data_IF_663612209915
#
_entry.id   IF_663612209915
#
_cell.length_a   1.000
_cell.length_b   1.000
_cell.length_c   1.000
_cell.angle_alpha   90.00
_cell.angle_beta   90.00
_cell.angle_gamma   90.00
#
_symmetry.space_group_name_H-M   'P 1'
#
loop_
_entity.id
_entity.type
_entity.pdbx_description
1 polymer ?
#
# COMPACT_ATOMS: atom_id res chain seq x y z
N UNK A 1 -13.66 -18.52 -1.79
CA UNK A 1 -12.16 -17.28 -1.95
C UNK A 1 -12.53 -16.42 -0.57
N UNK A 2 -11.11 -16.43 -0.03
CA UNK A 2 -10.24 -15.64 1.04
C UNK A 2 -10.45 -14.49 0.54
N UNK A 3 -9.79 -13.33 1.81
CA UNK A 3 -9.82 -11.78 1.84
C UNK A 3 -8.43 -12.17 0.58
N UNK A 4 -7.30 -12.91 0.56
CA UNK A 4 -6.34 -12.72 0.29
C UNK A 4 -6.40 -13.15 -1.82
N UNK A 5 -7.05 -14.44 -1.74
CA UNK A 5 -7.79 -14.59 -3.45
C UNK A 5 -8.42 -13.08 -4.28
N UNK A 6 -9.41 -12.67 -2.68
CA UNK A 6 -10.39 -11.75 -3.42
C UNK A 6 -9.41 -10.47 -3.71
N UNK A 7 -8.72 -10.38 -2.85
CA UNK A 7 -7.70 -8.50 -3.25
C UNK A 7 -6.39 -9.37 -4.26
N UNK A 8 -6.10 -10.20 -4.78
CA UNK A 8 -5.34 -10.36 -5.81
C UNK A 8 -6.34 -10.34 -7.48
N UNK A 9 -7.45 -11.18 -7.17
CA UNK A 9 -8.59 -11.08 -8.01
C UNK A 9 -9.13 -9.75 -8.60
N UNK A 10 -9.24 -9.03 -7.52
CA UNK A 10 -9.84 -7.38 -7.85
C UNK A 10 -8.78 -6.09 -8.13
N UNK A 11 -7.08 -6.59 -7.70
CA UNK A 11 -5.98 -6.10 -8.48
C UNK A 11 -5.79 -6.86 -9.64
N UNK A 12 -6.12 -7.79 -9.95
CA UNK A 12 -6.15 -8.07 -11.51
C UNK A 12 -6.85 -7.54 -12.31
N UNK A 13 -8.22 -7.51 -11.74
CA UNK A 13 -9.37 -6.93 -12.62
C UNK A 13 -9.73 -5.35 -12.71
N UNK A 14 -8.96 -4.92 -11.89
CA UNK A 14 -9.02 -3.58 -11.43
C UNK A 14 -10.86 -3.39 -10.79
N UNK A 15 -10.79 -4.05 -10.38
CA UNK A 15 -12.17 -3.46 -9.39
C UNK A 15 -11.77 -2.73 -8.51
N UNK A 16 -12.74 -2.01 -7.68
CA UNK A 16 -12.50 -1.46 -6.38
C UNK A 16 -12.23 -1.83 -5.05
N UNK A 17 -10.88 -1.83 -4.76
CA UNK A 17 -10.09 -1.85 -3.89
C UNK A 17 -10.19 -0.67 -2.77
N UNK A 18 -10.47 -1.44 -1.41
CA UNK A 18 -10.49 -0.20 -0.16
C UNK A 18 -9.12 -0.96 0.61
N UNK A 19 -8.60 0.39 1.20
CA UNK A 19 -7.95 0.34 1.89
C UNK A 19 -7.63 1.49 3.37
N UNK A 20 -6.78 0.70 4.05
CA UNK A 20 -6.71 2.13 5.45
C UNK A 20 -5.32 1.97 5.85
N UNK A 21 -5.15 2.78 6.73
CA UNK A 21 -3.09 2.89 7.16
C UNK A 21 -3.13 2.69 8.95
N UNK A 22 -2.36 2.36 9.12
CA UNK A 22 -2.27 1.82 10.56
C UNK A 22 -0.46 2.99 10.61
N UNK A 23 -0.16 4.00 10.96
CA UNK A 23 0.78 5.18 11.42
C UNK A 23 1.40 5.10 12.69
N UNK A 24 0.21 4.94 13.54
CA UNK A 24 0.58 5.55 15.25
C UNK A 24 0.67 4.28 16.23
N UNK A 25 -1.02 4.07 16.07
CA UNK A 25 -1.34 2.67 17.06
C UNK A 25 -1.09 1.68 16.73
N UNK A 26 -0.21 1.26 17.56
CA UNK A 26 0.37 -0.38 17.82
C UNK A 26 -0.50 -1.45 18.60
N UNK A 27 -1.68 -1.41 18.13
CA UNK A 27 -2.68 -2.14 19.14
C UNK A 27 -3.52 -3.24 18.18
N UNK A 28 -3.16 -4.40 18.30
CA UNK A 28 -3.68 -5.67 17.83
C UNK A 28 -5.37 -5.72 18.37
N UNK A 29 -6.09 -5.00 19.23
CA UNK A 29 -7.24 -4.85 19.22
C UNK A 29 -7.77 -3.93 18.43
N UNK A 30 -6.95 -2.83 18.45
CA UNK A 30 -7.85 -1.83 17.36
C UNK A 30 -7.82 -2.33 15.75
N UNK A 31 -7.00 -3.62 15.46
CA UNK A 31 -6.79 -4.02 14.43
C UNK A 31 -8.09 -4.80 14.30
N UNK A 32 -7.96 -5.68 14.86
CA UNK A 32 -9.58 -6.74 15.12
C UNK A 32 -10.73 -5.74 14.56
N UNK A 33 -10.96 -4.75 15.43
CA UNK A 33 -12.22 -3.95 15.42
C UNK A 33 -11.94 -3.13 13.95
N UNK A 34 -11.13 -2.60 13.54
CA UNK A 34 -11.29 -2.06 11.59
C UNK A 34 -11.75 -2.98 11.23
N UNK A 35 -11.54 -4.49 10.70
CA UNK A 35 -11.50 -5.87 10.64
C UNK A 35 -12.97 -5.83 9.95
N UNK A 36 -13.46 -5.15 9.33
CA UNK A 36 -14.72 -5.05 8.28
C UNK A 36 -14.76 -5.97 6.70
N UNK A 37 -16.00 -6.39 6.47
CA UNK A 37 -15.98 -7.31 5.26
C UNK A 37 -15.45 -6.30 3.97
N UNK A 38 -15.58 -5.00 3.96
CA UNK A 38 -15.50 -4.26 3.08
C UNK A 38 -14.13 -3.89 2.82
N UNK A 39 -13.45 -3.86 4.25
CA UNK A 39 -12.13 -3.87 3.79
C UNK A 39 -10.84 -4.76 3.33
N UNK A 40 -10.12 -4.16 2.39
CA UNK A 40 -9.60 -5.29 1.51
C UNK A 40 -7.69 -5.46 2.25
N UNK A 41 -7.41 -4.31 2.80
CA UNK A 41 -5.66 -4.48 3.23
C UNK A 41 -6.07 -3.31 3.88
N UNK A 42 -4.49 -3.29 5.01
CA UNK A 42 -4.23 -2.74 6.48
C UNK A 42 -3.15 -2.31 5.83
N UNK A 43 -2.33 -1.29 5.38
CA UNK A 43 -0.66 -0.81 5.61
C UNK A 43 -0.34 -0.25 7.31
N UNK A 44 0.76 -0.94 7.21
CA UNK A 44 1.56 -0.66 8.39
C UNK A 44 2.52 0.30 7.85
N UNK A 45 2.89 1.39 8.17
CA UNK A 45 3.86 2.72 7.67
C UNK A 45 4.81 3.01 8.41
N UNK A 46 6.08 2.05 7.94
CA UNK A 46 7.19 1.91 8.64
C UNK A 46 7.99 2.65 7.87
N UNK A 47 7.71 3.55 6.88
CA UNK A 47 8.56 4.91 6.69
C UNK A 47 8.83 6.25 7.37
N UNK A 48 7.41 6.62 7.40
CA UNK A 48 6.55 7.77 8.19
C UNK A 48 6.00 7.93 10.01
N UNK A 49 5.40 6.33 9.93
CA UNK A 49 4.75 6.05 11.13
C UNK A 49 6.00 5.69 12.22
N UNK A 50 5.25 5.04 13.19
CA UNK A 50 5.90 4.68 14.82
C UNK A 50 6.17 3.31 14.08
N UNK A 51 5.94 2.65 13.31
CA UNK A 51 6.52 1.01 13.00
C UNK A 51 7.91 0.60 12.61
N UNK A 52 8.15 -0.48 13.25
CA UNK A 52 9.63 -0.95 13.01
C UNK A 52 9.84 -2.44 13.11
N UNK A 53 10.55 -3.14 12.62
CA UNK A 53 10.54 -4.35 12.69
C UNK A 53 10.27 -5.24 14.27
N UNK A 54 10.31 -4.88 15.18
CA UNK A 54 10.00 -5.20 16.28
C UNK A 54 8.70 -5.08 16.92
N UNK A 55 7.81 -3.96 16.85
CA UNK A 55 6.33 -3.28 17.08
C UNK A 55 5.45 -4.20 15.53
N UNK A 56 5.85 -3.94 14.68
CA UNK A 56 4.62 -4.37 13.57
C UNK A 56 4.71 -5.64 13.62
N UNK A 57 5.24 -6.70 14.15
CA UNK A 57 5.14 -8.50 13.96
C UNK A 57 3.55 -8.76 14.56
N UNK A 58 3.41 -8.20 15.96
CA UNK A 58 2.42 -8.71 16.48
C UNK A 58 0.76 -8.29 15.57
N UNK A 59 1.52 -7.30 15.16
CA UNK A 59 -0.63 -6.83 14.32
C UNK A 59 -0.48 -7.78 13.01
N UNK A 60 1.02 -8.00 11.98
CA UNK A 60 1.10 -9.02 11.10
C UNK A 60 0.12 -10.32 11.50
N UNK A 61 0.60 -10.59 12.84
CA UNK A 61 0.39 -12.15 13.19
C UNK A 61 -1.55 -12.04 13.98
N UNK A 62 -1.87 -10.78 13.56
CA UNK A 62 -3.25 -10.84 14.08
C UNK A 62 -3.68 -10.98 12.77
N UNK A 63 -3.59 -9.80 11.85
CA UNK A 63 -3.60 -9.89 10.59
C UNK A 63 -3.89 -11.18 9.68
N UNK A 64 -3.16 -11.65 9.77
CA UNK A 64 -3.29 -13.56 9.71
C UNK A 64 -3.92 -14.52 9.95
N UNK A 65 -3.89 -14.06 11.48
CA UNK A 65 -4.94 -15.16 12.11
C UNK A 65 -6.57 -14.82 11.82
N UNK A 66 -6.45 -13.25 11.63
CA UNK A 66 -7.81 -12.79 11.26
C UNK A 66 -8.59 -12.81 9.52
N UNK A 67 -7.34 -13.47 8.36
CA UNK A 67 -7.23 -13.49 7.26
C UNK A 67 -7.43 -12.14 6.28
N UNK A 68 -7.21 -10.98 7.47
CA UNK A 68 -6.92 -10.01 6.81
C UNK A 68 -5.69 -9.43 6.05
N UNK A 69 -5.84 -9.27 4.67
CA UNK A 69 -4.38 -8.53 4.11
C UNK A 69 -3.83 -7.64 4.86
N UNK A 70 -2.51 -7.65 5.04
CA UNK A 70 -1.63 -6.52 5.78
C UNK A 70 -0.16 -6.61 4.96
N UNK A 71 0.07 -5.05 4.35
CA UNK A 71 0.77 -4.40 3.73
C UNK A 71 1.80 -3.98 4.66
N UNK A 72 2.91 -3.83 4.44
CA UNK A 72 3.99 -3.11 5.08
C UNK A 72 4.48 -2.14 4.19
N UNK A 73 4.98 -0.41 4.50
CA UNK A 73 5.38 0.05 3.57
C UNK A 73 6.70 0.53 4.41
N UNK A 74 7.70 0.44 3.51
CA UNK A 74 9.35 -0.51 3.74
C UNK A 74 9.76 1.26 4.00
N UNK A 75 10.93 1.59 4.72
CA UNK A 75 11.38 2.85 4.81
C UNK A 75 12.01 3.31 3.44
N UNK A 76 12.81 2.38 2.79
CA UNK A 76 13.39 2.36 1.43
C UNK A 76 13.16 1.03 0.67
N UNK A 77 13.66 1.08 -0.29
CA UNK A 77 13.58 0.26 -1.81
C UNK A 77 15.04 -0.79 -1.30
N UNK A 78 14.94 -1.40 -0.17
CA UNK A 78 16.73 -1.92 0.22
C UNK A 78 15.94 -3.55 -0.07
N UNK A 79 16.60 -4.54 0.13
CA UNK A 79 16.49 -5.76 0.19
C UNK A 79 16.07 -6.70 1.32
N UNK A 80 17.20 -6.45 2.21
CA UNK A 80 16.69 -6.20 3.70
C UNK A 80 14.89 -6.03 4.34
N UNK A 81 14.82 -4.74 4.12
CA UNK A 81 13.66 -3.97 4.39
C UNK A 81 12.48 -5.13 4.25
N UNK A 82 12.83 -5.07 2.88
CA UNK A 82 11.32 -6.19 1.83
C UNK A 82 11.37 -7.77 2.81
N UNK A 83 12.22 -8.23 2.42
CA UNK A 83 12.48 -9.26 2.49
C UNK A 83 12.50 -9.61 4.12
N UNK A 84 12.62 -9.05 5.00
CA UNK A 84 12.22 -8.41 6.55
C UNK A 84 10.61 -8.65 6.92
N UNK A 85 10.07 -7.85 6.06
CA UNK A 85 8.72 -7.46 6.18
C UNK A 85 8.15 -9.08 5.95
N UNK A 86 8.61 -9.66 4.63
CA UNK A 86 7.87 -10.95 4.25
C UNK A 86 7.67 -11.40 5.31
N UNK A 87 9.34 -12.02 5.83
CA UNK A 87 9.67 -12.75 7.27
C UNK A 87 9.09 -12.72 8.03
N UNK A 88 8.35 -11.72 8.57
CA UNK A 88 7.54 -11.40 9.30
C UNK A 88 6.06 -12.01 9.17
N UNK A 89 5.60 -11.87 7.97
CA UNK A 89 4.61 -12.29 7.74
C UNK A 89 3.40 -10.99 7.44
N UNK A 90 4.28 -10.34 6.47
CA UNK A 90 3.53 -9.28 5.34
C UNK A 90 2.83 -10.04 4.20
N UNK A 91 2.13 -10.15 3.91
CA UNK A 91 1.26 -10.29 2.78
C UNK A 91 1.65 -9.44 1.40
N UNK A 92 2.28 -8.32 1.58
CA UNK A 92 2.74 -6.96 0.40
C UNK A 92 3.46 -5.66 0.82
N UNK A 93 4.28 -5.76 0.35
CA UNK A 93 5.29 -4.44 0.46
C UNK A 93 4.47 -2.84 -0.48
N UNK A 94 4.47 -2.22 0.12
CA UNK A 94 4.40 -0.60 -0.46
C UNK A 94 6.40 -0.03 -0.64
N UNK A 95 6.64 0.11 -1.99
CA UNK A 95 7.87 0.70 -2.18
C UNK A 95 7.69 1.87 -2.38
N UNK A 96 8.35 2.81 -1.28
CA UNK A 96 8.49 4.37 -1.71
C UNK A 96 9.60 4.75 -2.64
N UNK A 97 9.27 5.64 -2.89
CA UNK A 97 10.00 6.91 -4.24
C UNK A 97 10.83 5.60 -5.37
N UNK A 98 9.62 4.79 -5.93
CA UNK A 98 9.98 4.01 -7.01
C UNK A 98 10.43 5.04 -8.14
N UNK A 99 11.87 4.69 -8.93
CA UNK A 99 12.03 6.07 -10.00
C UNK A 99 12.82 4.77 -10.68
N UNK A 100 13.47 3.44 -10.13
CA UNK A 100 14.25 2.95 -11.43
C UNK A 100 13.89 1.86 -11.25
N UNK A 101 14.44 0.96 -12.72
CA UNK A 101 14.18 -0.62 -12.50
C UNK A 101 14.90 -1.30 -11.53
N UNK A 102 16.22 -0.49 -11.53
CA UNK A 102 17.08 -1.54 -10.26
C UNK A 102 15.93 -1.72 -9.24
N UNK A 103 15.64 -0.93 -8.35
CA UNK A 103 14.97 -0.63 -7.45
C UNK A 103 13.69 -1.48 -7.30
N UNK A 104 12.87 -1.81 -8.85
CA UNK A 104 11.76 -2.81 -8.93
C UNK A 104 12.65 -4.22 -9.05
N UNK A 105 13.73 -4.33 -9.43
CA UNK A 105 14.58 -5.65 -9.15
C UNK A 105 14.64 -6.14 -7.88
N UNK A 106 15.56 -5.00 -7.31
CA UNK A 106 15.64 -5.15 -5.76
C UNK A 106 14.25 -5.86 -5.41
N UNK A 107 13.32 -4.81 -4.95
CA UNK A 107 11.79 -5.59 -4.73
C UNK A 107 11.44 -6.75 -5.18
N UNK A 108 11.46 -7.13 -6.17
CA UNK A 108 11.06 -8.54 -6.78
C UNK A 108 11.91 -9.73 -6.32
N UNK A 109 13.41 -9.65 -5.99
CA UNK A 109 14.53 -10.77 -5.65
C UNK A 109 13.83 -9.92 -3.80
N UNK A 110 13.52 -9.56 -3.27
CA UNK A 110 13.28 -9.48 -1.92
C UNK A 110 11.69 -10.10 -1.50
N UNK A 111 11.36 -10.45 -2.50
CA UNK A 111 9.64 -10.45 -2.20
C UNK A 111 9.52 -12.17 -2.56
N UNK A 112 10.02 -12.52 -3.57
CA UNK A 112 9.64 -13.44 -4.31
C UNK A 112 10.95 -14.40 -4.20
N UNK A 113 10.73 -16.29 -4.22
CA UNK A 113 11.52 -16.81 -4.63
C UNK A 113 12.08 -17.27 -5.92
N UNK A 114 13.19 -17.96 -5.77
CA UNK A 114 13.89 -18.36 -7.33
C UNK A 114 12.46 -18.85 -8.14
N UNK A 115 12.26 -19.07 -9.56
CA UNK A 115 13.45 -18.17 -10.45
C UNK A 115 12.69 -16.61 -10.66
N UNK A 116 11.74 -16.13 -10.04
CA UNK A 116 10.97 -14.88 -10.07
C UNK A 116 11.92 -13.61 -9.60
N UNK A 117 12.40 -14.40 -8.29
CA UNK A 117 13.24 -13.22 -7.19
C UNK A 117 14.48 -14.13 -6.42
N UNK A 118 15.34 -13.76 -5.66
CA UNK A 118 16.19 -14.55 -4.63
C UNK A 118 15.96 -13.94 -3.20
N UNK A 119 14.50 -14.42 -2.92
CA UNK A 119 14.23 -14.33 -1.18
C UNK A 119 14.61 -15.34 -0.74
N UNK A 120 15.50 -15.64 0.93
CA UNK A 120 15.79 -16.45 1.14
C UNK A 120 14.55 -16.80 2.17
N UNK A 121 14.53 -18.49 2.18
CA UNK A 121 13.24 -19.65 2.76
C UNK A 121 13.68 -19.63 4.40
N UNK A 122 14.47 -18.49 5.26
CA UNK A 122 14.82 -18.64 6.42
C UNK A 122 13.53 -18.23 7.25
N UNK A 123 12.45 -17.67 6.74
CA UNK A 123 11.57 -16.92 7.74
C UNK A 123 10.81 -17.32 8.22
N UNK A 124 10.63 -17.45 9.79
CA UNK A 124 9.20 -18.20 10.13
C UNK A 124 8.01 -17.52 9.75
N UNK A 125 7.73 -16.64 9.32
CA UNK A 125 6.45 -16.09 9.52
C UNK A 125 6.01 -15.89 7.77
N UNK A 126 6.97 -15.91 6.94
CA UNK A 126 6.72 -16.28 6.01
C UNK A 126 5.91 -17.18 5.05
N UNK A 127 5.59 -18.12 5.18
CA UNK A 127 4.31 -18.57 4.95
C UNK A 127 2.72 -18.56 6.12
N UNK A 128 2.06 -18.53 5.32
CA UNK A 128 0.70 -18.67 6.09
C UNK A 128 0.25 -19.78 6.65
N UNK A 129 -0.19 -20.55 7.42
CA UNK A 129 -0.62 -21.73 8.36
C UNK A 129 -1.08 -22.72 6.60
N UNK A 130 -0.79 -23.65 6.17
CA UNK A 130 -1.18 -24.26 4.91
C UNK A 130 -0.92 -23.98 3.49
N UNK A 131 -0.10 -22.67 3.09
CA UNK A 131 0.41 -22.40 2.41
C UNK A 131 1.49 -23.14 1.87
N UNK A 132 1.37 -23.73 0.62
CA UNK A 132 2.52 -25.05 -0.42
C UNK A 132 3.08 -23.60 -0.67
N UNK A 133 4.50 -24.32 -0.93
CA UNK A 133 5.73 -23.41 -1.08
C UNK A 133 5.35 -22.85 -3.01
N UNK A 134 4.60 -23.93 -3.89
CA UNK A 134 4.17 -23.46 -4.97
C UNK A 134 3.45 -22.09 -5.36
N UNK A 135 2.72 -21.65 -4.24
CA UNK A 135 1.43 -20.82 -4.05
C UNK A 135 2.09 -19.23 -3.43
N UNK A 136 2.90 -19.31 -2.71
CA UNK A 136 3.45 -18.30 -1.78
C UNK A 136 3.64 -16.95 -3.18
N UNK A 137 3.82 -16.98 -4.01
CA UNK A 137 4.08 -15.71 -5.19
C UNK A 137 2.54 -15.57 -5.32
N UNK A 138 1.66 -16.32 -5.36
CA UNK A 138 0.17 -15.80 -6.03
C UNK A 138 -0.71 -14.92 -5.55
N UNK A 139 -0.17 -14.41 -3.91
CA UNK A 139 -0.77 -13.71 -2.76
C UNK A 139 0.59 -13.18 -2.56
N UNK A 140 1.57 -12.68 -2.56
CA UNK A 140 2.66 -11.79 -2.29
C UNK A 140 2.17 -10.21 -2.87
N UNK A 141 1.75 -9.44 -2.36
CA UNK A 141 1.79 -8.05 -3.33
C UNK A 141 2.44 -6.86 -3.23
N UNK A 142 3.28 -6.36 -4.73
CA UNK A 142 4.09 -5.52 -4.53
C UNK A 142 3.23 -4.03 -5.07
N UNK A 143 3.32 -3.10 -4.48
CA UNK A 143 3.10 -1.88 -4.59
C UNK A 143 4.24 -0.32 -4.60
N UNK A 144 4.81 -0.73 -5.61
CA UNK A 144 5.26 0.76 -6.26
C UNK A 144 4.89 2.04 -5.75
N UNK A 145 5.45 3.24 -5.32
CA UNK A 145 5.06 4.18 -4.89
C UNK A 145 5.79 5.22 -5.87
N UNK A 146 4.71 5.91 -6.46
CA UNK A 146 5.40 6.61 -7.86
C UNK A 146 4.52 8.39 -7.06
N UNK A 147 6.21 8.71 -6.57
CA UNK A 147 5.80 10.36 -5.91
C UNK A 147 7.06 11.00 -6.47
N UNK A 148 7.36 11.36 -7.64
CA UNK A 148 8.41 11.85 -8.55
C UNK A 148 8.09 11.89 -10.28
N UNK A 149 8.52 13.01 -10.85
CA UNK A 149 8.26 13.21 -12.24
C UNK A 149 9.43 11.86 -12.96
N UNK A 150 10.44 11.78 -12.49
CA UNK A 150 11.48 10.52 -12.75
C UNK A 150 10.99 9.06 -12.64
N UNK A 151 9.53 9.15 -11.64
CA UNK A 151 8.88 7.08 -11.72
C UNK A 151 8.19 7.66 -12.58
N UNK A 152 7.38 8.85 -12.63
CA UNK A 152 6.02 8.70 -13.32
C UNK A 152 6.92 8.42 -15.33
N UNK A 153 8.26 9.39 -15.56
CA UNK A 153 8.75 9.17 -16.96
C UNK A 153 9.09 7.41 -16.91
N UNK A 154 9.88 7.11 -15.79
CA UNK A 154 10.05 5.44 -15.99
C UNK A 154 8.82 4.28 -15.63
N UNK A 155 7.79 5.18 -15.20
CA UNK A 155 6.66 3.84 -14.95
C UNK A 155 6.65 3.21 -16.70
N UNK A 156 6.38 3.39 -17.31
CA UNK A 156 5.72 2.63 -18.69
C UNK A 156 7.21 1.61 -18.71
N UNK A 157 8.07 1.67 -18.47
CA UNK A 157 9.43 0.84 -18.96
C UNK A 157 9.27 -0.24 -17.40
N UNK A 158 8.76 0.38 -16.44
CA UNK A 158 8.49 -0.19 -15.07
C UNK A 158 7.36 -1.26 -15.13
N UNK A 159 6.61 -0.87 -16.34
CA UNK A 159 5.13 -2.26 -16.21
C UNK A 159 5.49 -2.71 -17.30
N UNK A 160 6.60 -2.52 -18.68
CA UNK A 160 6.87 -3.45 -19.36
C UNK A 160 7.55 -4.39 -18.44
N UNK A 161 8.64 -4.11 -18.09
CA UNK A 161 9.80 -4.91 -17.59
C UNK A 161 9.16 -6.09 -15.87
N UNK A 162 8.52 -5.37 -15.07
CA UNK A 162 8.35 -5.76 -13.93
C UNK A 162 6.43 -5.60 -13.93
N UNK A 163 6.20 -5.80 -14.93
CA UNK A 163 4.27 -5.08 -14.44
C UNK A 163 4.18 -6.76 -13.85
N UNK A 164 4.36 -8.06 -14.65
CA UNK A 164 3.25 -9.10 -14.07
C UNK A 164 3.75 -9.46 -12.33
N UNK A 165 4.42 -8.56 -11.56
CA UNK A 165 4.92 -8.90 -10.59
C UNK A 165 4.29 -7.72 -9.74
N UNK A 166 4.63 -6.67 -10.18
CA UNK A 166 3.17 -5.39 -9.90
C UNK A 166 1.47 -5.47 -10.06
N UNK A 167 1.18 -5.56 -8.50
CA UNK A 167 -0.25 -6.01 -8.05
C UNK A 167 -0.89 -4.38 -8.25
N UNK A 168 -0.47 -3.13 -7.89
CA UNK A 168 -0.83 -1.92 -8.13
C UNK A 168 0.45 -0.74 -7.97
N UNK A 169 -0.04 0.14 -9.07
CA UNK A 169 1.26 1.28 -8.73
C UNK A 169 0.22 2.59 -7.84
N UNK A 170 1.38 2.84 -6.55
CA UNK A 170 0.47 3.45 -6.01
C UNK A 170 0.75 4.85 -5.85
N UNK A 171 0.29 6.14 -5.80
CA UNK A 171 0.43 7.45 -5.95
C UNK A 171 0.97 7.84 -4.63
N UNK A 172 2.17 8.57 -3.96
CA UNK A 172 2.34 9.13 -2.92
C UNK A 172 1.58 10.53 -2.92
N UNK A 173 0.94 11.32 -2.56
CA UNK A 173 0.49 12.63 -3.15
C UNK A 173 1.66 13.65 -2.46
N UNK A 174 1.56 13.97 -1.46
CA UNK A 174 1.77 14.74 -0.27
C UNK A 174 3.62 14.74 -1.23
N UNK A 175 4.32 13.62 -1.05
CA UNK A 175 5.89 13.10 -1.26
C UNK A 175 6.08 13.79 -3.12
N UNK A 176 5.33 13.81 -3.72
CA UNK A 176 4.96 13.96 -4.96
C UNK A 176 4.55 15.40 -5.29
N UNK A 177 3.54 16.17 -4.77
CA UNK A 177 3.95 17.71 -4.75
C UNK A 177 4.90 18.51 -4.15
N UNK A 178 5.41 17.99 -3.54
CA UNK A 178 7.14 18.43 -3.08
C UNK A 178 7.77 18.23 -4.32
N UNK A 179 8.19 17.00 -4.63
CA UNK A 179 9.20 17.17 -6.32
C UNK A 179 8.47 17.68 -7.04
N UNK A 180 7.11 18.03 -7.07
CA UNK A 180 6.59 18.66 -8.59
C UNK A 180 6.88 20.07 -8.29
N UNK A 181 7.47 20.57 -7.21
CA UNK A 181 7.57 22.20 -6.84
C UNK A 181 6.15 22.50 -6.29
N UNK A 182 5.04 22.13 -5.54
CA UNK A 182 3.81 22.67 -5.44
C UNK A 182 3.38 21.91 -4.14
N UNK A 183 4.32 22.15 -2.97
CA UNK A 183 4.05 21.27 -2.11
C UNK A 183 3.00 21.46 -1.22
N UNK A 184 2.21 20.47 -0.46
CA UNK A 184 0.91 20.56 -0.59
C UNK A 184 -0.47 20.55 -0.46
N UNK A 185 -0.22 21.31 -2.46
CA UNK A 185 -1.07 21.52 -3.10
C UNK A 185 -1.72 20.80 -4.24
N UNK A 186 -2.27 19.61 -3.32
CA UNK A 186 -2.65 18.55 -3.99
C UNK A 186 -3.52 18.24 -4.72
N UNK A 187 -4.49 19.30 -4.79
CA UNK A 187 -5.34 19.57 -5.70
C UNK A 187 -5.06 20.63 -6.79
N UNK A 188 -4.01 21.08 -7.10
CA UNK A 188 -3.42 21.88 -7.94
C UNK A 188 -3.27 21.11 -9.45
N UNK A 189 -3.34 22.25 -10.83
CA UNK A 189 -3.51 21.58 -11.72
C UNK A 189 -2.09 20.81 -12.22
N UNK A 190 -1.19 21.03 -11.62
CA UNK A 190 0.21 20.40 -11.64
C UNK A 190 0.30 19.22 -11.23
N UNK A 191 -0.65 18.77 -9.59
CA UNK A 191 -0.97 17.29 -9.36
C UNK A 191 -2.22 17.05 -10.25
N UNK A 192 -3.07 17.80 -10.44
CA UNK A 192 -3.89 16.63 -11.38
C UNK A 192 -3.77 16.26 -12.86
N UNK A 193 -2.55 17.01 -13.36
CA UNK A 193 -1.98 16.67 -15.01
C UNK A 193 -1.08 15.10 -14.43
N UNK A 194 -0.42 15.27 -13.12
CA UNK A 194 0.94 14.27 -12.86
C UNK A 194 0.02 13.16 -12.48
N UNK A 195 -0.98 13.09 -11.77
CA UNK A 195 -1.86 12.20 -11.09
C UNK A 195 -2.50 11.33 -12.54
N UNK A 196 -3.27 11.99 -13.60
CA UNK A 196 -3.73 11.87 -14.68
C UNK A 196 -2.86 11.19 -15.54
N UNK A 197 -1.97 11.70 -15.80
CA UNK A 197 -0.28 10.89 -16.46
C UNK A 197 -0.23 9.43 -15.80
N UNK A 198 -0.13 9.47 -14.91
CA UNK A 198 0.50 7.82 -14.13
C UNK A 198 -1.06 6.97 -14.05
N UNK A 199 -2.00 7.42 -13.98
CA UNK A 199 -3.64 6.27 -13.88
C UNK A 199 -3.51 6.39 -15.43
N UNK A 200 -3.62 7.00 -16.36
CA UNK A 200 -3.53 6.83 -17.83
C UNK A 200 -1.98 5.66 -18.24
N UNK A 201 -1.19 5.66 -18.05
CA UNK A 201 -0.19 5.15 -17.88
C UNK A 201 -0.74 3.45 -17.43
N UNK A 202 -0.83 3.09 -16.08
CA UNK A 202 -1.80 2.46 -15.89
C UNK A 202 -2.50 1.65 -16.47
N UNK A 203 -3.59 2.69 -17.01
CA UNK A 203 -4.75 1.71 -17.37
C UNK A 203 -4.47 1.45 -19.24
N UNK A 204 -3.43 1.62 -19.93
CA UNK A 204 -2.65 1.27 -20.80
C UNK A 204 -2.30 0.21 -20.76
N UNK A 205 -1.69 -0.15 -19.72
CA UNK A 205 -1.09 -1.41 -19.50
C UNK A 205 -1.66 -2.41 -18.21
N UNK A 206 -3.25 -2.37 -18.11
CA UNK A 206 -4.24 -3.10 -17.61
C UNK A 206 -3.99 -3.15 -16.28
N UNK A 207 -2.74 -2.18 -15.37
CA UNK A 207 -2.98 -2.54 -14.26
C UNK A 207 -3.47 -1.58 -13.16
N UNK A 208 -3.44 -1.97 -12.17
CA UNK A 208 -4.38 -1.35 -10.99
C UNK A 208 -3.87 -0.12 -10.42
N UNK A 209 -4.25 0.90 -10.33
CA UNK A 209 -3.45 1.99 -9.73
C UNK A 209 -4.17 2.46 -8.68
N UNK A 210 -3.50 3.62 -7.25
CA UNK A 210 -4.37 3.93 -6.26
C UNK A 210 -3.35 5.10 -5.94
N UNK A 211 -4.09 5.87 -5.15
CA UNK A 211 -3.86 7.26 -4.52
C UNK A 211 -4.41 7.52 -2.52
N UNK A 212 -3.46 8.19 -2.12
CA UNK A 212 -4.26 8.29 -0.93
C UNK A 212 -4.79 9.30 -0.85
N UNK A 213 -6.16 9.17 -0.06
CA UNK A 213 -7.49 10.13 -0.12
C UNK A 213 -7.89 11.33 0.95
N UNK A 214 -7.46 12.18 1.09
CA UNK A 214 -7.53 13.07 2.05
C UNK A 214 -9.20 12.90 2.98
N UNK A 215 -9.85 12.99 1.91
CA UNK A 215 -11.25 13.29 1.67
C UNK A 215 -12.03 12.72 0.47
N UNK A 216 -13.08 13.13 0.80
CA UNK A 216 -14.62 12.18 -0.10
C UNK A 216 -14.47 12.80 -1.41
N UNK A 217 -14.08 14.01 -1.47
CA UNK A 217 -14.15 14.80 -2.67
C UNK A 217 -13.39 14.46 -3.60
N UNK A 218 -12.03 14.38 -3.20
CA UNK A 218 -10.74 13.73 -3.67
C UNK A 218 -10.99 12.36 -4.23
N UNK A 219 -11.34 11.50 -3.55
CA UNK A 219 -11.93 10.03 -3.59
C UNK A 219 -12.25 10.06 -4.45
N UNK A 220 -13.68 10.82 -4.75
CA UNK A 220 -14.46 10.44 -5.74
C UNK A 220 -13.74 11.02 -7.58
N UNK A 221 -13.20 12.17 -7.39
CA UNK A 221 -12.31 12.83 -8.22
C UNK A 221 -11.62 11.90 -8.98
N UNK A 222 -10.41 11.19 -8.18
CA UNK A 222 -9.21 10.02 -8.14
C UNK A 222 -10.27 9.06 -8.76
N UNK A 223 -11.35 8.37 -8.89
CA UNK A 223 -12.31 7.56 -9.14
C UNK A 223 -12.47 7.55 -10.14
N UNK A 224 -13.39 8.77 -10.77
CA UNK A 224 -13.62 9.01 -12.08
C UNK A 224 -12.26 9.88 -13.31
N UNK A 225 -11.32 9.90 -12.19
CA UNK A 225 -10.22 9.69 -13.03
C UNK A 225 -9.54 8.41 -14.08
N UNK A 226 -9.66 7.39 -13.04
CA UNK A 226 -9.42 5.86 -13.44
C UNK A 226 -8.54 4.84 -12.41
N UNK A 227 -8.51 5.87 -11.04
CA UNK A 227 -8.09 4.91 -9.67
C UNK A 227 -8.64 3.88 -9.75
N UNK A 228 -8.78 2.64 -8.55
CA UNK A 228 -9.26 1.62 -8.43
C UNK A 228 -8.92 1.31 -7.25
N UNK A 229 -7.80 1.47 -6.50
CA UNK A 229 -7.33 1.11 -5.37
C UNK A 229 -7.76 2.75 -4.04
N UNK A 230 -8.35 2.71 -3.48
CA UNK A 230 -9.07 3.85 -2.09
C UNK A 230 -8.80 3.36 -1.28
N UNK A 231 -7.43 4.29 -0.95
CA UNK A 231 -7.07 4.33 0.03
C UNK A 231 -7.02 5.45 1.23
N UNK A 232 -7.50 5.49 2.25
CA UNK A 232 -7.63 6.85 2.76
C UNK A 232 -7.65 7.01 4.23
N UNK A 233 -7.40 7.81 5.04
CA UNK A 233 -7.41 7.92 6.44
C UNK A 233 -6.13 6.96 7.14
N UNK A 234 -5.43 7.55 8.54
CA UNK A 234 -4.81 6.98 9.23
C UNK A 234 -5.74 6.58 10.05
N UNK A 235 -4.98 5.39 11.28
CA UNK A 235 -5.66 5.36 12.38
C UNK A 235 -5.61 6.65 13.44
N UNK A 236 -4.46 7.84 13.27
CA UNK A 236 -4.64 8.75 13.73
C UNK A 236 -5.60 9.98 13.61
N UNK A 237 -5.87 9.71 11.90
CA UNK A 237 -6.93 10.48 11.70
C UNK A 237 -8.46 10.18 12.10
N UNK A 238 -9.12 8.84 12.23
CA UNK A 238 -9.72 8.54 13.03
C UNK A 238 -10.25 8.68 14.08
N UNK A 239 -9.14 8.17 14.86
CA UNK A 239 -8.56 8.75 15.90
C UNK A 239 -9.50 10.56 16.39
N UNK A 240 -8.32 11.63 15.89
CA UNK A 240 -8.82 12.67 15.89
C UNK A 240 -9.98 13.26 15.52
N UNK A 241 -10.81 12.49 14.28
CA UNK A 241 -12.45 12.89 13.61
C UNK A 241 -12.80 12.52 15.05
N UNK A 242 -13.18 11.71 15.86
CA UNK A 242 -13.68 11.15 16.79
C UNK A 242 -13.59 11.55 17.69
N UNK A 243 -12.43 11.92 18.15
CA UNK A 243 -12.21 12.82 19.39
C UNK A 243 -13.04 14.11 19.62
N UNK A 244 -12.34 15.05 18.39
CA UNK A 244 -12.75 16.45 18.44
C UNK A 244 -14.33 16.29 17.94
N UNK A 245 -15.01 15.41 17.35
CA UNK A 245 -16.80 15.86 17.40
C UNK A 245 -17.32 15.30 19.10
N UNK A 246 -16.31 14.30 19.73
CA UNK A 246 -16.97 14.35 21.20
C UNK A 246 -16.50 15.55 21.81
N UNK A 247 -15.30 16.17 22.00
CA UNK A 247 -14.99 17.47 22.06
C UNK A 247 -15.75 18.88 22.01
N UNK A 248 -16.50 19.09 20.54
CA UNK A 248 -17.29 19.56 20.62
C UNK A 248 -18.81 20.01 21.09
N UNK A 249 -19.25 18.01 21.33
CA UNK A 249 -20.23 18.37 21.90
C UNK A 249 -20.28 19.09 23.43
N UNK A 250 -19.36 18.41 24.32
CA UNK A 250 -18.72 18.34 25.44
C UNK A 250 -19.11 20.25 25.73
N UNK A 251 -17.85 20.74 24.54
CA UNK A 251 -18.00 22.02 24.88
C UNK A 251 -19.13 22.76 24.92
N UNK A 252 -19.99 22.38 24.07
CA UNK A 252 -21.71 23.25 23.90
C UNK A 252 -22.44 23.15 24.97
N UNK A 253 -22.54 22.34 26.21
CA UNK A 253 -22.69 21.83 27.60
C UNK A 253 -22.76 22.86 28.07
N UNK A 254 -23.66 23.80 28.31
CA UNK A 254 -23.39 25.01 29.52
C UNK A 254 -23.75 24.58 31.40
#
# INVERSE_FOLDING_TARGET
MNKYERLASKLQNREKVIGTTMSMLNSPLLLEAMNREELDFVLFDAEHGVFDTQNVISLLQVGRLMGLPTFVRAQDCEYHLIAKAIDMGADGVMVPRTETLEQLRTAVDALLFYPAGRKGCGGHGQFRPGEAFADFGKTRFLMPQIESQKGIDMLPKMLEEYGEYISAVIIGPYDMSVMLGTPKQIGSDVMLEAIQKVFDICNAYGKSCGIFCDNEVLARKYRDMGCNVLWTATDKDFFMRGYNTEMDVLTQIK
#
